data_IF_364205458416
#
_entry.id   IF_364205458416
#
_cell.length_a   1.000
_cell.length_b   1.000
_cell.length_c   1.000
_cell.angle_alpha   90.00
_cell.angle_beta   90.00
_cell.angle_gamma   90.00
#
_symmetry.space_group_name_H-M   'P 1'
#
loop_
_entity.id
_entity.type
_entity.pdbx_description
1 polymer ?
#
# COMPACT_ATOMS: atom_id res chain seq x y z
N UNK A 1 -12.72 19.73 -21.63
CA UNK A 1 -11.74 19.86 -20.65
C UNK A 1 -11.42 19.18 -20.33
N UNK A 2 -10.17 18.60 -19.95
CA UNK A 2 -9.83 17.86 -19.26
C UNK A 2 -10.25 17.73 -17.98
N UNK A 3 -10.21 16.68 -17.30
CA UNK A 3 -10.39 16.46 -16.08
C UNK A 3 -9.08 17.09 -15.52
N UNK A 4 -9.76 18.18 -14.75
CA UNK A 4 -8.42 19.15 -14.42
C UNK A 4 -7.52 17.91 -13.38
N UNK A 5 -8.15 17.50 -12.89
CA UNK A 5 -7.10 16.75 -11.89
C UNK A 5 -5.95 15.66 -12.43
N UNK A 6 -6.80 15.60 -13.59
CA UNK A 6 -6.07 14.29 -14.28
C UNK A 6 -4.68 13.69 -14.38
N UNK A 7 -4.07 15.05 -15.04
CA UNK A 7 -2.68 14.93 -15.14
C UNK A 7 -1.78 15.03 -14.22
N UNK A 8 -2.34 15.94 -13.27
CA UNK A 8 -1.32 16.60 -12.13
C UNK A 8 -1.25 15.86 -11.04
N UNK A 9 -2.49 15.05 -11.07
CA UNK A 9 -2.49 13.90 -9.80
C UNK A 9 -2.19 12.79 -10.17
N UNK A 10 -1.90 12.22 -11.42
CA UNK A 10 -1.17 11.06 -11.47
C UNK A 10 -0.15 10.32 -11.09
N UNK A 11 -0.47 9.45 -10.38
CA UNK A 11 0.46 8.86 -9.71
C UNK A 11 1.75 7.99 -10.71
N UNK A 12 2.70 7.98 -10.55
CA UNK A 12 3.95 7.28 -11.26
C UNK A 12 3.50 5.81 -11.20
N UNK A 13 2.95 5.35 -9.87
CA UNK A 13 2.97 3.78 -9.71
C UNK A 13 1.74 3.59 -9.34
N UNK A 14 1.11 2.15 -9.68
CA UNK A 14 0.23 2.01 -9.25
C UNK A 14 0.42 0.27 -8.39
N UNK A 15 -0.36 0.33 -7.44
CA UNK A 15 0.05 -1.09 -6.54
C UNK A 15 -0.66 -1.64 -6.61
N UNK A 16 -1.03 -3.05 -6.77
CA UNK A 16 -2.15 -4.25 -6.74
C UNK A 16 -1.50 -4.93 -5.93
N UNK A 17 -2.10 -5.47 -4.66
CA UNK A 17 -2.18 -6.80 -3.82
C UNK A 17 -2.50 -7.86 -4.44
N UNK A 18 -1.82 -8.90 -3.95
CA UNK A 18 -2.12 -10.70 -4.50
C UNK A 18 -2.99 -11.76 -3.35
N UNK A 19 -2.97 -12.83 -3.84
CA UNK A 19 -3.51 -13.23 -2.71
C UNK A 19 -2.56 -13.94 -1.77
N UNK A 20 -1.06 -14.03 -2.79
CA UNK A 20 0.11 -14.81 -2.21
C UNK A 20 0.85 -13.89 -1.64
N UNK A 21 0.83 -12.63 -1.39
CA UNK A 21 1.14 -11.27 -0.80
C UNK A 21 2.06 -11.12 -1.52
N UNK A 22 2.62 -10.95 -2.75
CA UNK A 22 2.99 -10.42 -3.43
C UNK A 22 2.15 -8.61 -3.60
N UNK A 23 2.96 -7.97 -3.90
CA UNK A 23 2.35 -6.60 -4.55
C UNK A 23 3.14 -6.41 -5.99
N UNK A 24 1.96 -6.48 -6.73
CA UNK A 24 2.86 -5.69 -8.51
C UNK A 24 2.49 -4.60 -8.74
N UNK A 25 3.63 -4.08 -8.86
CA UNK A 25 3.84 -2.02 -8.96
C UNK A 25 3.91 -1.93 -10.52
N UNK A 26 3.31 -1.24 -10.94
CA UNK A 26 2.99 -0.66 -11.96
C UNK A 26 3.44 0.69 -12.04
N UNK A 27 4.84 1.20 -12.95
CA UNK A 27 4.74 2.27 -13.28
C UNK A 27 3.99 3.14 -14.74
N UNK A 28 3.46 3.96 -14.13
CA UNK A 28 2.48 4.97 -15.41
C UNK A 28 3.03 5.40 -16.04
N UNK A 29 3.99 5.85 -15.64
CA UNK A 29 4.52 6.87 -16.81
C UNK A 29 5.39 6.15 -17.99
N UNK A 30 5.26 6.89 -19.49
CA UNK A 30 6.11 6.65 -20.22
C UNK A 30 6.02 4.89 -21.08
N UNK A 31 7.30 3.63 -20.71
CA UNK A 31 6.59 2.71 -20.53
C UNK A 31 6.09 2.33 -19.67
N UNK A 32 4.96 1.32 -19.82
CA UNK A 32 5.07 0.40 -18.28
C UNK A 32 5.43 -0.88 -18.25
N UNK A 33 6.41 -0.81 -16.82
CA UNK A 33 6.68 -1.26 -16.17
C UNK A 33 6.19 -1.69 -15.09
N UNK A 34 6.53 -3.25 -15.03
CA UNK A 34 5.81 -3.89 -13.99
C UNK A 34 6.94 -4.38 -13.01
N UNK A 35 6.71 -4.28 -11.60
CA UNK A 35 7.59 -5.06 -10.50
C UNK A 35 6.90 -6.22 -9.49
N UNK A 36 7.12 -7.10 -9.33
CA UNK A 36 6.53 -7.74 -8.50
C UNK A 36 7.43 -7.95 -6.90
N UNK A 37 6.88 -7.73 -5.96
CA UNK A 37 7.57 -7.69 -4.42
C UNK A 37 7.01 -8.64 -3.83
N UNK A 38 7.71 -9.30 -3.16
CA UNK A 38 7.16 -10.43 -2.02
C UNK A 38 7.00 -9.88 -1.02
N UNK A 39 5.85 -9.07 -0.28
CA UNK A 39 5.75 -8.10 0.58
C UNK A 39 5.59 -8.91 1.73
N UNK A 40 4.16 -9.96 1.35
CA UNK A 40 3.44 -10.08 2.53
C UNK A 40 3.73 -12.35 2.57
N UNK A 41 3.56 -13.00 3.51
CA UNK A 41 3.54 -13.99 3.66
C UNK A 41 1.96 -14.96 2.89
N UNK A 42 1.29 -14.14 3.16
CA UNK A 42 -0.23 -14.72 2.70
C UNK A 42 -0.77 -12.89 2.12
N UNK A 43 -2.05 -13.28 1.79
CA UNK A 43 -2.77 -12.41 0.79
C UNK A 43 -2.47 -10.75 1.32
N UNK A 44 -2.36 -9.66 0.84
CA UNK A 44 -2.05 -8.55 1.23
C UNK A 44 -3.58 -7.49 1.28
N UNK A 45 -4.13 -7.69 2.30
CA UNK A 45 -5.29 -7.38 2.31
C UNK A 45 -5.33 -5.73 2.33
N UNK A 46 -4.44 -4.71 2.55
CA UNK A 46 -5.19 -3.66 2.33
C UNK A 46 -3.57 -2.74 1.72
N UNK A 47 -3.99 -1.88 0.90
CA UNK A 47 -2.85 -1.25 0.47
C UNK A 47 -2.92 0.36 -0.19
N UNK A 48 -2.66 0.86 0.11
CA UNK A 48 -2.64 2.53 -0.33
C UNK A 48 -1.38 3.34 0.22
N UNK A 49 -0.91 4.54 -1.05
CA UNK A 49 -0.08 5.14 -1.09
C UNK A 49 -0.67 6.16 -0.08
N UNK A 50 0.76 6.87 0.35
CA UNK A 50 0.66 8.35 1.05
C UNK A 50 0.21 9.51 -0.17
N UNK A 51 0.04 10.96 0.80
CA UNK A 51 -0.59 11.85 -0.28
C UNK A 51 0.91 12.33 -1.09
N UNK A 52 2.08 11.78 -1.09
CA UNK A 52 3.13 12.12 -1.71
C UNK A 52 3.82 11.06 -2.87
N UNK A 53 2.78 10.05 -2.97
CA UNK A 53 2.51 9.59 -4.34
C UNK A 53 4.15 8.37 -4.10
N UNK A 54 4.62 8.40 -3.11
CA UNK A 54 5.59 7.58 -3.09
C UNK A 54 5.95 6.74 -2.09
N UNK A 55 5.30 6.85 -1.18
CA UNK A 55 5.29 6.39 0.28
C UNK A 55 4.07 5.20 0.16
N UNK A 56 4.00 3.86 -0.12
CA UNK A 56 2.93 2.90 0.02
C UNK A 56 3.01 2.52 1.99
N UNK A 57 1.85 2.16 1.87
CA UNK A 57 1.70 1.36 3.00
C UNK A 57 1.18 0.27 2.87
N UNK A 58 1.50 -1.20 3.50
CA UNK A 58 0.73 -2.67 3.07
C UNK A 58 0.67 -3.49 4.50
N UNK A 59 -0.75 -3.30 4.45
CA UNK A 59 -0.79 -4.54 5.26
C UNK A 59 -1.42 -6.37 4.89
N UNK A 60 -1.36 -7.15 5.75
CA UNK A 60 -1.85 -8.52 5.11
C UNK A 60 -2.78 -9.25 6.80
N UNK A 61 -3.65 -9.53 7.01
CA UNK A 61 -4.53 -10.27 8.35
C UNK A 61 -3.81 -11.28 8.42
N UNK A 62 -3.18 -12.23 7.11
CA UNK A 62 -2.46 -13.32 7.09
C UNK A 62 -1.06 -13.22 8.07
N UNK A 63 -0.21 -12.70 8.19
CA UNK A 63 0.92 -12.27 8.74
C UNK A 63 0.82 -11.30 9.72
N UNK A 64 -0.11 -10.06 9.76
CA UNK A 64 -0.46 -9.17 10.83
C UNK A 64 0.75 -8.22 10.93
N UNK A 65 1.09 -8.22 10.12
CA UNK A 65 2.32 -7.07 9.50
C UNK A 65 1.82 -5.91 8.91
N UNK A 66 2.28 -4.54 9.34
CA UNK A 66 2.07 -3.54 8.29
C UNK A 66 3.25 -3.10 7.98
N UNK A 67 3.39 -2.69 6.68
CA UNK A 67 4.98 -2.27 5.90
C UNK A 67 4.58 -1.24 5.26
N UNK A 68 5.69 -0.18 5.31
CA UNK A 68 5.76 0.96 4.37
C UNK A 68 6.98 0.78 3.82
N UNK A 69 6.95 1.01 2.62
CA UNK A 69 7.23 1.23 1.55
C UNK A 69 7.61 2.36 0.48
N UNK A 70 9.11 2.53 0.27
CA UNK A 70 9.10 3.78 -0.20
C UNK A 70 10.13 3.41 -1.54
N UNK A 71 9.35 4.50 -3.12
CA UNK A 71 9.46 4.07 -4.39
C UNK A 71 10.14 5.08 -4.89
N UNK A 72 10.79 5.01 -5.40
CA UNK A 72 11.61 5.98 -5.93
C UNK A 72 12.46 5.52 -7.36
N UNK A 73 12.91 6.61 -8.08
CA UNK A 73 12.07 6.97 -10.17
C UNK A 73 14.14 7.00 -9.71
N UNK A 74 14.42 7.12 -10.80
CA UNK A 74 15.89 7.54 -11.59
C UNK A 74 15.33 8.69 -11.62
N UNK A 75 16.14 9.51 -11.47
CA UNK A 75 16.23 11.01 -11.82
C UNK A 75 16.70 11.07 -13.07
N UNK A 76 16.96 10.41 -13.99
CA UNK A 76 17.71 10.78 -14.93
C UNK A 76 16.71 9.68 -16.11
N UNK A 77 15.10 8.73 -15.44
CA UNK A 77 15.37 7.81 -16.54
C UNK A 77 15.97 6.70 -16.84
N UNK A 78 17.17 6.60 -16.10
CA UNK A 78 18.09 5.86 -16.51
C UNK A 78 17.91 4.63 -15.47
N UNK A 79 17.34 3.52 -15.50
CA UNK A 79 17.38 2.61 -14.41
C UNK A 79 15.63 2.42 -14.33
N UNK A 80 15.29 1.61 -13.37
CA UNK A 80 13.66 1.43 -12.92
C UNK A 80 13.51 1.77 -11.52
N UNK A 81 12.42 2.18 -11.27
CA UNK A 81 11.93 2.67 -9.94
C UNK A 81 11.94 1.23 -8.92
N UNK A 82 12.87 1.56 -7.83
CA UNK A 82 12.72 0.28 -6.88
C UNK A 82 11.67 0.80 -5.76
N UNK A 83 11.19 -0.20 -5.30
CA UNK A 83 10.72 -0.18 -4.22
C UNK A 83 11.06 -0.77 -3.00
N UNK A 84 11.25 0.20 -2.30
CA UNK A 84 11.87 -0.77 -0.76
C UNK A 84 11.27 -0.56 0.78
N UNK A 85 11.47 -2.07 1.67
CA UNK A 85 10.65 -1.39 2.78
C UNK A 85 11.39 -0.42 3.85
N UNK A 86 11.16 0.43 4.66
CA UNK A 86 11.90 1.39 4.98
C UNK A 86 11.35 0.93 6.85
N UNK A 87 9.97 0.45 6.90
CA UNK A 87 9.82 0.24 7.93
C UNK A 87 8.57 -0.87 8.16
N UNK A 88 8.82 -1.51 9.46
CA UNK A 88 7.60 -2.45 9.57
C UNK A 88 7.32 -2.19 10.97
N UNK A 89 5.83 -2.79 11.09
CA UNK A 89 5.22 -3.07 12.53
C UNK A 89 3.92 -4.36 12.78
N UNK A 90 4.61 -4.70 13.77
CA UNK A 90 3.49 -6.11 14.14
C UNK A 90 2.46 -5.39 14.42
N UNK A 91 1.06 -5.85 14.07
CA UNK A 91 -0.49 -5.87 14.50
C UNK A 91 -1.31 -6.96 15.26
N UNK A 92 -1.26 -6.45 16.24
CA UNK A 92 -2.20 -7.84 17.17
C UNK A 92 -3.23 -7.97 16.35
N UNK A 93 -3.49 -9.53 16.14
CA UNK A 93 -4.79 -10.56 15.86
C UNK A 93 -5.93 -9.58 15.66
N UNK A 94 -6.79 -9.58 15.31
CA UNK A 94 -7.93 -9.02 15.70
C UNK A 94 -9.10 -10.42 15.30
N UNK A 95 -9.98 -10.53 16.35
CA UNK A 95 -11.14 -11.59 16.12
C UNK A 95 -11.56 -12.01 14.80
N UNK A 96 -11.39 -13.07 14.23
CA UNK A 96 -11.71 -13.26 12.92
C UNK A 96 -12.79 -14.41 12.65
N UNK A 97 -13.22 -14.82 13.87
CA UNK A 97 -14.03 -15.76 13.93
C UNK A 97 -15.60 -15.20 14.29
N UNK A 98 -15.74 -13.77 13.96
CA UNK A 98 -17.67 -13.45 14.09
C UNK A 98 -17.87 -13.32 12.56
N UNK A 99 -17.12 -13.80 11.62
CA UNK A 99 -17.61 -13.70 10.53
C UNK A 99 -18.07 -12.84 9.79
N UNK A 100 -17.80 -11.87 10.04
CA UNK A 100 -17.99 -10.34 9.76
C UNK A 100 -18.22 -10.10 7.96
N UNK A 101 -18.97 -9.46 7.63
CA UNK A 101 -19.49 -9.41 5.98
C UNK A 101 -18.13 -9.12 5.19
N UNK A 102 -18.14 -9.61 3.82
CA UNK A 102 -17.26 -9.45 2.90
C UNK A 102 -16.88 -8.44 2.83
N UNK A 103 -18.20 -6.77 3.16
CA UNK A 103 -18.02 -5.84 2.84
C UNK A 103 -17.11 -5.14 3.80
N UNK A 104 -16.53 -6.01 5.19
CA UNK A 104 -16.05 -5.44 6.28
C UNK A 104 -14.20 -6.06 6.36
N UNK A 105 -13.68 -5.22 5.35
CA UNK A 105 -12.16 -5.67 5.26
C UNK A 105 -11.49 -4.58 5.64
N UNK A 106 -10.32 -4.98 6.38
CA UNK A 106 -9.36 -3.69 7.07
C UNK A 106 -8.83 -2.69 5.71
N UNK A 107 -8.31 -1.49 6.31
CA UNK A 107 -8.47 -0.57 5.15
C UNK A 107 -7.35 0.20 5.93
N UNK A 108 -6.56 0.44 4.98
CA UNK A 108 -5.70 1.47 5.11
C UNK A 108 -5.95 2.94 4.76
N UNK A 109 -5.92 3.99 5.56
CA UNK A 109 -6.54 5.55 4.99
C UNK A 109 -5.04 6.82 5.74
N UNK A 110 -4.63 6.82 4.70
CA UNK A 110 -3.55 8.14 5.44
C UNK A 110 -4.25 9.12 5.76
N UNK A 111 -3.89 9.67 7.24
CA UNK A 111 -4.48 11.06 7.70
C UNK A 111 -3.34 12.57 8.07
N UNK A 112 -2.26 12.10 7.95
CA UNK A 112 -1.40 12.88 7.41
C UNK A 112 -0.44 12.55 6.23
N UNK A 113 0.63 13.09 5.88
CA UNK A 113 1.77 12.93 5.19
C UNK A 113 2.67 11.62 5.78
N UNK A 114 2.38 11.30 6.79
CA UNK A 114 3.51 10.54 7.62
C UNK A 114 2.96 9.72 8.70
N UNK A 115 1.57 9.54 8.76
CA UNK A 115 0.76 8.55 9.25
C UNK A 115 -0.60 8.34 8.60
N UNK A 116 -0.52 6.80 8.71
CA UNK A 116 -1.74 6.07 8.08
C UNK A 116 -2.40 5.42 9.70
N UNK A 117 -3.60 5.36 9.13
CA UNK A 117 -4.64 4.60 10.05
C UNK A 117 -5.17 3.63 9.43
N UNK A 118 -4.70 2.42 10.29
CA UNK A 118 -5.76 1.13 10.04
C UNK A 118 -6.79 0.60 10.72
N UNK A 119 -7.90 0.42 10.02
CA UNK A 119 -8.95 0.54 10.28
C UNK A 119 -9.15 -0.31 10.56
N UNK A 120 -9.53 -1.02 11.05
CA UNK A 120 -9.84 -3.17 11.50
C UNK A 120 -11.73 -3.06 11.34
N UNK A 121 -11.78 -4.41 11.14
CA UNK A 121 -13.37 -4.61 10.93
C UNK A 121 -13.89 -4.88 12.46
N UNK A 122 -13.02 -4.96 13.16
CA UNK A 122 -13.89 -4.81 14.61
C UNK A 122 -13.76 -3.61 15.26
N UNK A 123 -13.77 -2.66 14.38
CA UNK A 123 -14.11 -0.92 14.79
C UNK A 123 -12.76 -0.60 15.24
N UNK A 124 -11.45 -0.94 15.36
CA UNK A 124 -10.26 -0.18 16.14
C UNK A 124 -9.67 0.09 15.25
N UNK A 125 -9.06 1.30 15.14
CA UNK A 125 -8.66 2.19 14.77
C UNK A 125 -6.97 2.14 15.03
N UNK A 126 -5.67 1.92 14.09
CA UNK A 126 -4.49 1.65 14.84
C UNK A 126 -3.74 2.67 13.96
N UNK A 127 -2.72 3.66 14.67
CA UNK A 127 -1.89 4.38 13.55
C UNK A 127 -0.59 3.99 13.31
N UNK A 128 0.25 4.73 12.47
CA UNK A 128 1.60 4.38 12.42
C UNK A 128 2.26 5.40 11.97
N UNK A 129 3.42 5.55 11.87
CA UNK A 129 4.21 6.29 11.61
C UNK A 129 5.06 5.82 10.43
N UNK A 130 5.22 6.35 9.05
CA UNK A 130 6.23 5.84 8.27
C UNK A 130 8.06 6.41 8.35
#
# INVERSE_FOLDING_TARGET
LLPPDLPLHTEPAQAVGTRSGQLAMYEMRGVNKQQMINAHTGKVTAAAFGPDGKTLATFSAHDNKLYFWQTSTSMFGLGNAQTKCTKSYNVAPYPQANKWSPTYTPKLVWISPRTVTLLLPDGIENRFNC
#
